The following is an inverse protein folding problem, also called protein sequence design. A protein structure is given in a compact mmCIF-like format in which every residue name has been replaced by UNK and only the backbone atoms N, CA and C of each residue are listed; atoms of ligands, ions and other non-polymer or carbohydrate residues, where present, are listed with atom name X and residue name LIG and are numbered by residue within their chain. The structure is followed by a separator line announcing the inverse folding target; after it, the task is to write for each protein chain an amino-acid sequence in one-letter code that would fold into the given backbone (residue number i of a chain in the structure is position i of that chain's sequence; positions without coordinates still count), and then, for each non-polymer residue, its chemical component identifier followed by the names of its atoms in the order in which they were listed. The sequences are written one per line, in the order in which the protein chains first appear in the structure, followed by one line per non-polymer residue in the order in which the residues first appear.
data_IF_468500838641
#
_entry.id   IF_468500838641
#
_cell.length_a   1.000
_cell.length_b   1.000
_cell.length_c   1.000
_cell.angle_alpha   90.00
_cell.angle_beta   90.00
_cell.angle_gamma   90.00
#
_symmetry.space_group_name_H-M   'P 1'
#
loop_
_entity.id
_entity.type
_entity.pdbx_description
1 polymer ?
#
# COMPACT_ATOMS: atom_id res chain seq x y z
N UNK A 1 -0.63 -8.20 -8.05
CA UNK A 1 -0.79 -7.96 -6.45
C UNK A 1 -2.10 -9.25 -5.68
N UNK A 2 -1.39 -9.91 -4.93
CA UNK A 2 -2.27 -11.08 -4.51
C UNK A 2 -3.72 -10.70 -3.98
N UNK A 3 -5.08 -11.91 -4.44
CA UNK A 3 -5.65 -11.86 -3.92
C UNK A 3 -5.67 -12.60 -2.37
N UNK A 4 -7.11 -12.33 -1.79
CA UNK A 4 -6.77 -13.45 -0.51
C UNK A 4 -7.06 -15.12 -0.60
N UNK A 5 -7.11 -15.41 -1.91
CA UNK A 5 -6.98 -16.71 -2.75
C UNK A 5 -5.31 -16.97 -3.04
N UNK A 6 -4.98 -16.25 -3.98
CA UNK A 6 -3.43 -16.26 -4.74
C UNK A 6 -2.41 -15.96 -3.61
N UNK A 7 -2.81 -15.24 -2.69
CA UNK A 7 -1.88 -15.36 -1.52
C UNK A 7 -0.95 -16.65 -1.21
N UNK A 8 -2.05 -17.58 -1.17
CA UNK A 8 -1.58 -19.04 -0.44
C UNK A 8 -0.92 -19.95 -1.88
N UNK A 9 -0.61 -19.14 -3.17
CA UNK A 9 0.26 -19.74 -4.18
C UNK A 9 1.35 -19.10 -4.18
N UNK A 10 1.58 -17.39 -3.77
CA UNK A 10 2.23 -16.82 -3.58
C UNK A 10 3.53 -17.55 -2.70
N UNK A 11 3.10 -17.40 -1.54
CA UNK A 11 3.45 -17.89 -0.28
C UNK A 11 4.21 -19.85 -0.02
N UNK A 12 3.37 -20.59 -1.38
CA UNK A 12 3.94 -21.80 -1.73
C UNK A 12 3.11 -22.74 -0.89
N UNK A 13 2.08 -22.06 -0.35
CA UNK A 13 1.45 -23.41 0.52
C UNK A 13 0.12 -23.74 -0.28
N UNK A 14 -0.13 -23.53 -1.70
CA UNK A 14 -0.67 -24.27 -2.88
C UNK A 14 -0.05 -23.91 -3.87
N UNK A 15 0.17 -25.51 -4.57
CA UNK A 15 1.53 -25.44 -5.69
C UNK A 15 0.79 -26.28 -6.60
N UNK A 16 -0.19 -26.77 -6.62
CA UNK A 16 -0.86 -26.72 -7.63
C UNK A 16 -2.63 -26.56 -7.82
N UNK A 17 -2.99 -27.19 -8.69
CA UNK A 17 -4.69 -26.25 -9.26
C UNK A 17 -5.32 -27.16 -8.81
N UNK A 18 -5.18 -28.33 -8.42
CA UNK A 18 -6.59 -28.97 -7.31
C UNK A 18 -6.85 -28.28 -6.29
N UNK A 19 -5.42 -28.38 -5.30
CA UNK A 19 -5.48 -27.61 -3.95
C UNK A 19 -6.27 -25.76 -4.32
N UNK A 20 -5.84 -25.48 -5.26
CA UNK A 20 -6.25 -24.01 -5.47
C UNK A 20 -7.98 -24.08 -5.90
N UNK A 21 -8.28 -25.06 -7.01
CA UNK A 21 -9.86 -25.49 -6.77
C UNK A 21 -10.62 -25.69 -5.10
N UNK A 22 -9.45 -26.10 -4.61
CA UNK A 22 -10.30 -26.31 -3.62
C UNK A 22 -10.66 -24.73 -2.53
N UNK A 23 -9.31 -24.39 -2.90
CA UNK A 23 -9.91 -23.18 -1.79
C UNK A 23 -10.81 -21.92 -2.59
N UNK A 24 -10.94 -21.89 -3.79
CA UNK A 24 -11.72 -21.08 -4.34
C UNK A 24 -13.41 -21.47 -4.14
N UNK A 25 -13.66 -22.69 -3.49
CA UNK A 25 -15.25 -23.35 -3.70
C UNK A 25 -15.78 -22.39 -1.85
N UNK A 26 -14.57 -21.64 -1.22
CA UNK A 26 -15.11 -20.69 0.11
C UNK A 26 -15.91 -19.49 -0.61
N UNK A 27 -15.85 -18.90 -1.65
CA UNK A 27 -16.66 -18.02 -2.28
C UNK A 27 -18.09 -18.47 -2.81
N UNK A 28 -18.39 -19.65 -2.75
CA UNK A 28 -19.31 -20.29 -2.92
C UNK A 28 -20.14 -20.25 -1.74
N UNK A 29 -19.85 -19.80 -0.73
CA UNK A 29 -20.73 -19.77 0.74
C UNK A 29 -20.29 -21.12 1.90
N UNK A 30 -19.36 -22.06 1.30
CA UNK A 30 -19.31 -23.23 2.30
C UNK A 30 -18.47 -23.17 3.47
N UNK A 31 -18.21 -21.61 4.19
CA UNK A 31 -17.87 -21.28 5.47
C UNK A 31 -17.79 -19.96 5.84
N UNK A 32 -19.14 -19.59 6.56
CA UNK A 32 -19.17 -18.29 6.61
C UNK A 32 -19.04 -17.74 8.17
N UNK A 33 -18.62 -18.76 9.15
CA UNK A 33 -19.34 -18.58 10.34
C UNK A 33 -18.50 -17.85 11.22
N UNK A 34 -17.62 -16.93 11.60
CA UNK A 34 -16.13 -16.67 12.33
C UNK A 34 -16.01 -15.24 12.26
N UNK A 35 -16.83 -14.50 11.98
CA UNK A 35 -16.62 -12.67 12.38
C UNK A 35 -17.23 -12.44 13.46
N UNK A 36 -16.29 -12.00 14.45
CA UNK A 36 -16.41 -10.89 15.42
C UNK A 36 -17.23 -11.32 16.68
N UNK A 37 -16.52 -10.95 18.46
CA UNK A 37 -16.24 -9.90 19.12
C UNK A 37 -15.66 -9.80 20.33
N UNK A 38 -14.97 -9.01 20.82
CA UNK A 38 -15.11 -9.00 22.06
C UNK A 38 -15.12 -7.23 22.36
N UNK A 39 -16.24 -6.83 23.62
CA UNK A 39 -16.48 -5.39 23.73
C UNK A 39 -16.04 -5.10 25.17
N UNK A 40 -14.63 -5.57 25.81
CA UNK A 40 -13.88 -4.98 27.04
C UNK A 40 -13.35 -3.84 27.49
N UNK A 41 -13.42 -3.09 26.44
CA UNK A 41 -12.52 -1.83 26.61
C UNK A 41 -13.55 -0.98 27.14
N UNK A 42 -13.06 -0.37 28.16
CA UNK A 42 -13.99 1.17 28.79
C UNK A 42 -13.12 2.09 28.07
N UNK A 43 -14.01 3.21 27.94
CA UNK A 43 -13.96 4.60 27.41
C UNK A 43 -13.48 5.02 28.06
N UNK A 44 -12.91 6.04 27.35
CA UNK A 44 -11.97 6.72 28.20
C UNK A 44 -12.60 8.60 28.03
N UNK A 45 -11.94 8.82 29.55
CA UNK A 45 -13.38 10.05 29.55
C UNK A 45 -12.34 11.43 29.82
N UNK A 46 -11.16 11.50 28.48
CA UNK A 46 -10.54 12.57 28.35
C UNK A 46 -9.17 12.23 26.77
N UNK A 47 -9.50 13.14 26.13
CA UNK A 47 -7.94 12.64 24.97
C UNK A 47 -7.00 13.71 24.91
N UNK A 48 -6.09 13.10 24.59
CA UNK A 48 -4.91 13.84 24.15
C UNK A 48 -4.89 14.09 22.75
N UNK A 49 -4.12 15.20 22.40
CA UNK A 49 -4.00 15.18 20.51
C UNK A 49 -2.71 14.36 20.57
N UNK A 50 -2.87 13.81 19.23
CA UNK A 50 -1.98 12.83 18.96
C UNK A 50 -0.21 13.00 18.59
N UNK A 51 0.46 12.77 19.50
CA UNK A 51 1.69 13.64 19.15
C UNK A 51 2.00 12.71 18.23
N UNK A 52 1.52 12.04 17.32
CA UNK A 52 2.52 11.68 15.91
C UNK A 52 2.13 12.82 14.78
N UNK A 53 0.81 13.66 14.82
CA UNK A 53 0.48 14.54 13.60
C UNK A 53 1.89 15.31 14.27
N UNK A 54 2.05 16.05 15.24
CA UNK A 54 2.90 17.16 15.68
C UNK A 54 4.47 16.50 15.45
N UNK A 55 4.72 15.42 15.43
CA UNK A 55 6.25 14.79 15.10
C UNK A 55 5.87 14.83 13.54
N UNK A 56 5.25 15.07 12.95
CA UNK A 56 5.42 14.63 11.47
C UNK A 56 5.27 15.86 11.15
N UNK A 57 4.87 16.88 11.38
CA UNK A 57 4.72 18.45 11.43
C UNK A 57 6.30 18.89 11.61
N UNK A 58 6.69 18.40 12.43
CA UNK A 58 7.88 19.32 12.49
C UNK A 58 9.11 18.50 11.69
N UNK A 59 9.25 17.14 11.53
CA UNK A 59 9.71 16.23 10.81
C UNK A 59 9.98 16.97 9.02
N UNK A 60 8.63 17.35 8.63
CA UNK A 60 8.29 17.79 7.25
C UNK A 60 8.56 19.65 7.16
N UNK A 61 8.78 20.19 8.34
CA UNK A 61 9.62 21.60 8.25
C UNK A 61 10.75 21.48 8.27
N UNK A 62 11.73 20.42 8.99
CA UNK A 62 13.09 20.19 8.80
C UNK A 62 13.28 19.45 7.61
N UNK A 63 12.75 18.78 7.21
CA UNK A 63 13.39 18.15 5.78
C UNK A 63 12.66 19.71 4.52
N UNK A 64 12.12 19.84 4.45
CA UNK A 64 12.23 21.26 3.80
C UNK A 64 12.96 22.23 3.81
N UNK A 65 13.40 22.56 5.09
CA UNK A 65 14.52 23.32 5.55
C UNK A 65 15.65 22.82 4.65
N UNK A 66 15.82 21.55 4.91
CA UNK A 66 17.06 20.87 5.06
C UNK A 66 17.33 20.98 2.63
N UNK A 67 16.38 21.11 2.34
CA UNK A 67 15.85 20.90 0.68
C UNK A 67 15.85 22.52 0.14
N UNK A 68 15.11 23.59 0.83
CA UNK A 68 15.44 24.40 0.32
C UNK A 68 17.13 25.16 0.61
N UNK A 69 17.94 24.61 1.18
CA UNK A 69 19.59 25.35 1.64
C UNK A 69 20.60 23.89 0.54
N UNK A 70 20.00 23.22 -0.19
CA UNK A 70 20.39 22.01 -0.90
C UNK A 70 21.08 22.89 -2.28
N UNK A 71 22.60 22.92 -2.52
CA UNK A 71 23.13 23.22 -3.41
C UNK A 71 22.79 22.43 -4.69
N UNK A 72 23.32 23.07 -6.09
CA UNK A 72 22.78 22.93 -7.51
C UNK A 72 24.00 20.86 -7.20
N UNK A 73 25.40 21.03 -6.98
CA UNK A 73 26.28 19.68 -6.56
C UNK A 73 25.71 18.57 -6.09
N UNK A 74 24.90 19.38 -4.91
CA UNK A 74 24.41 18.24 -3.68
C UNK A 74 23.11 17.75 -4.53
N UNK A 75 22.15 18.41 -5.10
CA UNK A 75 20.89 17.62 -5.51
C UNK A 75 21.37 16.81 -6.86
N UNK A 76 22.54 17.31 -7.53
CA UNK A 76 22.62 16.69 -8.70
C UNK A 76 23.49 14.95 -8.20
N UNK A 77 24.26 15.19 -7.10
CA UNK A 77 24.38 13.86 -6.10
C UNK A 77 23.74 12.95 -5.81
N UNK A 78 22.27 13.80 -5.33
CA UNK A 78 20.96 13.21 -4.56
C UNK A 78 20.05 12.29 -5.91
N UNK A 79 19.90 12.83 -6.78
CA UNK A 79 19.50 12.40 -7.87
C UNK A 79 20.21 11.33 -8.53
N UNK A 80 21.35 11.47 -8.63
CA UNK A 80 21.96 10.24 -9.29
C UNK A 80 22.10 9.14 -8.40
N UNK A 81 21.55 9.25 -6.66
CA UNK A 81 21.91 8.43 -6.38
C UNK A 81 20.56 7.76 -5.72
N UNK A 82 19.31 8.92 -6.07
CA UNK A 82 18.28 7.95 -5.82
C UNK A 82 17.84 7.09 -6.88
N UNK A 83 18.17 7.77 -8.25
CA UNK A 83 18.17 7.13 -9.62
C UNK A 83 18.97 5.98 -9.35
N UNK A 84 19.64 5.52 -8.48
CA UNK A 84 20.69 3.68 -8.80
C UNK A 84 19.86 3.17 -8.07
N UNK A 85 19.29 3.91 -6.67
CA UNK A 85 18.72 3.11 -5.23
C UNK A 85 17.52 2.96 -6.07
N UNK A 86 16.81 3.10 -6.66
CA UNK A 86 15.22 3.54 -7.25
C UNK A 86 15.63 1.79 -8.39
N UNK A 87 17.25 1.92 -9.58
CA UNK A 87 16.68 0.92 -10.54
C UNK A 87 17.28 -0.18 -9.69
N UNK A 88 18.23 0.08 -8.86
CA UNK A 88 18.55 -1.55 -8.18
C UNK A 88 17.06 -2.30 -7.31
N UNK A 89 16.18 -1.68 -6.98
CA UNK A 89 15.25 -1.80 -6.39
C UNK A 89 14.35 -2.26 -7.05
N UNK A 90 14.15 -1.51 -8.75
CA UNK A 90 13.32 -2.12 -9.38
C UNK A 90 13.43 -3.25 -10.26
N UNK A 91 14.77 -3.78 -10.44
CA UNK A 91 15.23 -4.61 -11.13
C UNK A 91 15.23 -6.34 -9.79
N UNK A 92 15.49 -5.71 -8.81
CA UNK A 92 14.66 -6.77 -7.68
C UNK A 92 13.26 -7.24 -8.24
N UNK A 93 12.38 -5.88 -7.65
CA UNK A 93 11.60 -6.21 -7.55
C UNK A 93 11.17 -6.98 -9.21
N UNK A 94 11.27 -6.53 -10.34
CA UNK A 94 11.26 -7.35 -11.75
C UNK A 94 11.65 -8.61 -11.64
N UNK A 95 12.22 -9.19 -10.99
CA UNK A 95 12.83 -10.60 -10.22
C UNK A 95 11.89 -11.57 -9.85
N UNK A 96 11.88 -10.76 -8.36
CA UNK A 96 10.59 -11.20 -7.68
C UNK A 96 9.41 -11.53 -8.24
N UNK A 97 8.93 -10.51 -9.30
CA UNK A 97 7.47 -11.00 -10.03
C UNK A 97 7.55 -11.62 -10.59
N UNK A 98 8.56 -11.82 -11.35
CA UNK A 98 8.52 -12.48 -12.53
C UNK A 98 8.53 -14.38 -12.07
N UNK A 99 9.37 -14.87 -10.90
CA UNK A 99 9.08 -15.50 -9.84
C UNK A 99 7.71 -16.20 -9.74
N UNK A 100 7.43 -15.18 -9.51
CA UNK A 100 5.77 -14.93 -8.56
C UNK A 100 5.09 -15.91 -9.81
N UNK A 101 5.16 -14.71 -11.04
CA UNK A 101 4.22 -15.07 -12.19
C UNK A 101 4.62 -16.68 -12.80
N UNK A 102 5.38 -16.98 -12.39
CA UNK A 102 6.15 -18.55 -12.85
C UNK A 102 5.22 -20.06 -11.84
N UNK A 103 4.96 -18.89 -10.05
CA UNK A 103 4.50 -19.98 -9.85
C UNK A 103 3.16 -19.74 -10.02
N UNK A 104 2.19 -18.95 -10.83
CA UNK A 104 0.81 -18.75 -11.18
C UNK A 104 0.33 -19.12 -11.93
N UNK A 105 1.61 -18.91 -13.33
CA UNK A 105 1.47 -19.81 -14.20
C UNK A 105 1.11 -21.23 -14.10
N UNK A 106 2.37 -21.83 -13.08
CA UNK A 106 2.16 -23.37 -13.20
C UNK A 106 0.78 -23.93 -12.68
N UNK A 107 0.21 -23.47 -11.40
CA UNK A 107 -1.20 -23.30 -10.97
C UNK A 107 -2.32 -23.10 -12.21
N UNK A 108 -2.17 -22.18 -12.92
CA UNK A 108 -3.30 -21.73 -13.88
C UNK A 108 -3.49 -22.73 -14.56
N UNK A 109 -2.04 -23.68 -15.28
CA UNK A 109 -2.25 -24.38 -16.42
C UNK A 109 -2.89 -25.50 -16.01
N UNK A 110 -2.59 -25.92 -14.50
CA UNK A 110 -3.28 -27.11 -14.32
C UNK A 110 -4.72 -26.81 -14.33
N UNK A 111 -5.32 -25.29 -13.95
CA UNK A 111 -6.55 -25.34 -13.79
C UNK A 111 -7.25 -25.52 -15.03
N UNK A 112 -6.68 -24.83 -16.31
CA UNK A 112 -7.25 -24.98 -17.24
C UNK A 112 -7.57 -25.86 -17.45
N UNK A 113 -6.62 -27.20 -17.53
CA UNK A 113 -6.60 -28.84 -17.82
C UNK A 113 -7.63 -29.36 -17.18
N UNK A 114 -8.18 -28.58 -16.65
CA UNK A 114 -9.17 -29.46 -14.95
C UNK A 114 -10.17 -28.87 -16.43
N UNK A 115 -10.85 -30.35 -16.40
CA UNK A 115 -12.19 -30.54 -16.86
C UNK A 115 -13.63 -30.40 -15.43
N UNK A 116 -14.36 -29.24 -15.80
CA UNK A 116 -15.34 -29.13 -14.70
C UNK A 116 -16.36 -30.40 -14.75
N UNK A 117 -16.62 -30.96 -13.57
CA UNK A 117 -18.03 -31.71 -14.26
C UNK A 117 -19.57 -31.57 -14.23
N UNK A 118 -20.23 -30.14 -13.96
CA UNK A 118 -21.57 -29.85 -14.28
C UNK A 118 -21.04 -28.39 -14.91
N UNK A 119 -21.85 -27.69 -15.00
CA UNK A 119 -22.49 -26.24 -15.00
C UNK A 119 -21.68 -25.19 -14.06
N UNK A 120 -22.23 -25.94 -12.51
CA UNK A 120 -21.55 -24.96 -11.88
C UNK A 120 -20.25 -25.28 -11.46
N UNK A 121 -19.32 -25.75 -11.83
CA UNK A 121 -18.15 -25.85 -11.65
C UNK A 121 -17.18 -25.11 -12.91
N UNK A 122 -18.13 -24.91 -14.18
CA UNK A 122 -17.41 -24.08 -15.05
C UNK A 122 -17.18 -22.60 -14.35
N UNK A 123 -18.22 -22.23 -13.44
CA UNK A 123 -18.08 -21.10 -12.62
C UNK A 123 -17.38 -20.71 -11.92
N UNK A 124 -16.73 -22.15 -11.25
CA UNK A 124 -15.26 -22.35 -10.05
C UNK A 124 -14.36 -22.48 -10.93
N UNK A 125 -14.37 -22.81 -12.37
CA UNK A 125 -12.85 -22.49 -12.99
C UNK A 125 -13.25 -21.20 -13.49
N UNK A 126 -13.87 -20.51 -13.75
CA UNK A 126 -13.76 -19.02 -14.37
C UNK A 126 -13.43 -18.29 -13.32
N UNK A 127 -13.99 -18.32 -12.04
CA UNK A 127 -13.75 -17.71 -11.13
C UNK A 127 -12.33 -17.86 -10.42
N UNK A 128 -11.74 -18.94 -10.73
CA UNK A 128 -10.28 -19.60 -10.28
C UNK A 128 -9.18 -18.80 -11.30
N UNK A 129 -9.32 -18.90 -12.71
CA UNK A 129 -8.48 -18.14 -13.60
C UNK A 129 -8.86 -16.52 -13.50
N UNK A 130 -9.22 -16.28 -13.31
CA UNK A 130 -9.82 -14.68 -13.12
C UNK A 130 -9.02 -14.28 -11.91
N UNK A 131 -8.80 -14.81 -10.69
CA UNK A 131 -8.13 -14.46 -9.10
C UNK A 131 -6.62 -14.84 -10.08
N UNK A 132 -6.44 -15.87 -10.71
CA UNK A 132 -4.85 -16.03 -11.16
C UNK A 132 -4.59 -14.37 -11.90
N UNK A 133 -5.53 -14.43 -12.63
CA UNK A 133 -5.02 -13.62 -13.79
C UNK A 133 -5.05 -12.07 -13.51
N UNK A 134 -6.28 -11.95 -12.59
CA UNK A 134 -5.65 -10.41 -11.80
C UNK A 134 -4.38 -10.05 -10.68
N UNK A 135 -4.00 -11.66 -10.44
CA UNK A 135 -2.93 -11.74 -9.48
C UNK A 135 -1.54 -10.95 -10.01
N UNK A 136 -1.27 -11.90 -11.30
CA UNK A 136 -0.20 -11.63 -12.41
C UNK A 136 0.16 -10.23 -12.25
N UNK A 137 2.06 -10.29 -12.40
CA UNK A 137 2.38 -8.72 -12.48
C UNK A 137 2.54 -9.13 -13.80
N UNK A 138 2.16 -9.34 -15.23
CA UNK A 138 2.62 -8.58 -16.60
C UNK A 138 2.44 -7.47 -16.65
N UNK A 139 1.20 -6.55 -16.43
CA UNK A 139 1.27 -5.50 -17.02
C UNK A 139 2.31 -4.41 -16.53
N UNK A 140 2.81 -4.82 -14.82
CA UNK A 140 3.98 -4.23 -14.40
C UNK A 140 5.22 -4.20 -14.50
N UNK A 141 5.39 -5.75 -15.35
CA UNK A 141 6.50 -6.19 -15.57
C UNK A 141 6.90 -4.45 -17.17
N UNK A 142 5.99 -4.79 -17.73
CA UNK A 142 5.96 -3.68 -18.69
C UNK A 142 6.87 -2.55 -18.79
N UNK A 143 6.27 -2.20 -17.65
CA UNK A 143 6.10 -0.56 -16.56
C UNK A 143 7.42 -0.55 -16.23
N UNK A 144 8.21 -1.62 -15.56
CA UNK A 144 9.40 -1.54 -15.07
C UNK A 144 10.46 -1.77 -15.75
N UNK A 145 10.04 -2.39 -17.13
CA UNK A 145 11.17 -2.92 -17.87
C UNK A 145 11.35 -1.39 -18.90
N UNK A 146 10.34 -0.93 -19.31
CA UNK A 146 10.37 0.57 -19.82
C UNK A 146 11.05 1.37 -18.68
N UNK A 147 10.69 1.43 -18.18
CA UNK A 147 11.57 2.53 -16.83
C UNK A 147 13.21 2.21 -16.67
N UNK A 148 13.33 1.07 -16.57
CA UNK A 148 14.81 0.43 -16.36
C UNK A 148 15.99 0.44 -17.70
N UNK A 149 15.23 0.84 -18.83
CA UNK A 149 15.82 1.12 -20.41
C UNK A 149 15.66 2.99 -20.37
N UNK A 150 15.35 3.62 -19.30
CA UNK A 150 15.27 5.24 -19.61
C UNK A 150 16.45 5.72 -18.80
N UNK A 151 17.67 6.28 -19.68
CA UNK A 151 18.79 6.80 -19.41
C UNK A 151 18.20 8.10 -18.20
N UNK A 152 18.76 8.24 -17.41
CA UNK A 152 18.98 9.22 -16.29
C UNK A 152 19.63 10.52 -16.73
N UNK A 153 18.79 11.76 -17.03
CA UNK A 153 19.11 13.11 -18.21
C UNK A 153 20.10 13.93 -16.59
N UNK A 154 20.97 14.02 -17.10
CA UNK A 154 21.61 14.67 -15.81
C UNK A 154 22.44 16.46 -15.96
N UNK A 155 21.19 17.02 -17.07
CA UNK A 155 21.42 17.99 -17.66
C UNK A 155 21.30 19.35 -16.17
N UNK A 156 21.89 20.56 -16.34
CA UNK A 156 21.48 21.45 -15.27
C UNK A 156 20.00 21.84 -15.34
N UNK A 157 19.13 21.30 -16.42
CA UNK A 157 18.08 21.90 -16.71
C UNK A 157 17.20 20.94 -15.71
N UNK A 158 17.63 19.78 -15.96
CA UNK A 158 17.14 18.51 -14.92
C UNK A 158 17.65 18.77 -13.65
N UNK A 159 18.19 19.15 -13.12
CA UNK A 159 18.77 19.01 -12.17
C UNK A 159 18.19 20.52 -11.35
N UNK A 160 17.83 21.50 -12.19
CA UNK A 160 17.05 22.44 -11.60
C UNK A 160 15.40 22.17 -11.36
N UNK A 161 14.96 21.29 -12.47
CA UNK A 161 13.75 21.04 -12.49
C UNK A 161 13.60 20.22 -11.33
N UNK A 162 14.24 19.17 -11.02
CA UNK A 162 14.56 18.60 -9.75
C UNK A 162 14.22 19.19 -8.43
N UNK A 163 15.37 19.87 -8.54
CA UNK A 163 15.09 20.92 -7.21
C UNK A 163 14.43 21.51 -6.89
N UNK A 164 13.57 22.18 -8.03
CA UNK A 164 12.06 23.11 -7.91
C UNK A 164 11.20 22.01 -7.71
N UNK A 165 10.81 21.07 -8.53
CA UNK A 165 10.07 19.76 -7.81
C UNK A 165 9.96 19.11 -6.57
N UNK A 166 11.32 19.09 -6.09
CA UNK A 166 11.49 18.46 -4.52
C UNK A 166 10.81 19.79 -2.93
N UNK A 167 11.23 20.92 -4.09
CA UNK A 167 11.08 22.37 -2.73
C UNK A 167 9.33 22.63 -3.09
N UNK A 168 8.86 22.20 -3.75
CA UNK A 168 7.28 22.13 -4.24
C UNK A 168 6.35 21.02 -3.37
N UNK A 169 7.05 20.10 -3.96
CA UNK A 169 6.55 19.06 -2.57
C UNK A 169 6.52 19.00 -0.97
N UNK A 170 7.88 19.45 -1.05
CA UNK A 170 8.55 19.87 0.44
C UNK A 170 7.16 20.76 0.87
N UNK A 171 7.08 22.11 0.24
CA UNK A 171 5.97 22.39 0.55
C UNK A 171 4.87 22.23 0.58
N UNK A 172 4.24 21.34 -0.14
CA UNK A 172 2.67 20.59 0.39
C UNK A 172 2.83 19.92 1.43
N UNK A 173 3.74 19.04 1.76
CA UNK A 173 4.07 17.89 2.88
C UNK A 173 3.60 19.00 4.27
N UNK A 174 4.54 20.11 4.56
CA UNK A 174 4.38 20.71 5.34
C UNK A 174 3.12 21.32 5.74
N UNK A 175 2.38 21.90 4.43
CA UNK A 175 0.86 22.41 4.41
C UNK A 175 -0.04 21.31 4.78
N UNK A 176 0.16 19.90 4.27
CA UNK A 176 -0.65 18.97 4.69
C UNK A 176 -0.52 18.51 6.06
N UNK A 177 0.46 18.49 6.88
CA UNK A 177 1.31 17.95 7.90
C UNK A 177 0.40 18.80 8.68
N UNK A 178 0.64 20.71 9.16
CA UNK A 178 0.20 21.49 9.10
C UNK A 178 -1.36 21.10 9.62
N UNK A 179 -1.86 21.44 8.52
CA UNK A 179 -3.41 21.06 8.10
C UNK A 179 -4.11 19.72 9.38
N UNK A 180 -3.32 18.85 9.15
CA UNK A 180 -3.39 17.13 9.96
C UNK A 180 -3.73 17.68 11.12
N UNK A 181 -2.30 18.10 11.82
CA UNK A 181 -1.78 18.72 13.40
C UNK A 181 -3.29 19.26 13.84
N UNK A 182 -3.10 20.35 12.90
CA UNK A 182 -4.60 21.27 13.24
C UNK A 182 -5.89 21.24 13.76
N UNK A 183 -6.13 20.07 12.65
CA UNK A 183 -7.46 19.17 12.76
C UNK A 183 -7.66 17.88 14.28
N UNK A 184 -6.26 18.10 13.99
CA UNK A 184 -6.38 16.85 15.37
C UNK A 184 -6.58 17.40 16.48
N UNK A 185 -5.92 18.71 16.93
CA UNK A 185 -5.93 19.49 18.16
C UNK A 185 -7.52 19.58 18.18
N UNK A 186 -7.93 20.33 17.53
CA UNK A 186 -9.58 20.53 16.71
C UNK A 186 -10.67 19.70 17.37
N UNK A 187 -10.30 18.15 16.65
CA UNK A 187 -10.61 17.13 17.16
C UNK A 187 -10.47 16.35 18.60
N UNK A 188 -9.72 16.97 18.85
CA UNK A 188 -9.10 16.34 20.49
C UNK A 188 -10.11 17.63 21.16
N UNK A 189 -10.07 18.63 20.96
CA UNK A 189 -10.78 19.53 21.72
C UNK A 189 -12.68 19.50 21.87
N UNK A 190 -12.96 18.79 20.77
CA UNK A 190 -14.53 18.93 20.52
C UNK A 190 -14.76 17.42 21.56
N UNK A 191 -13.95 16.34 21.07
CA UNK A 191 -14.13 15.16 21.91
C UNK A 191 -14.56 15.73 23.39
N UNK A 192 -13.28 16.30 23.88
CA UNK A 192 -13.53 16.80 25.63
C UNK A 192 -14.68 17.23 25.90
N UNK A 193 -14.64 18.08 25.17
CA UNK A 193 -15.87 18.85 25.35
C UNK A 193 -16.94 18.48 25.53
N UNK A 194 -17.68 17.75 24.25
CA UNK A 194 -18.35 16.51 24.14
C UNK A 194 -18.59 15.50 25.52
N UNK A 195 -16.99 15.29 25.57
CA UNK A 195 -17.35 14.15 27.02
C UNK A 195 -17.86 14.68 28.12
N UNK A 196 -17.37 16.11 28.67
CA UNK A 196 -17.41 16.69 29.56
C UNK A 196 -18.89 16.68 29.69
N UNK A 197 -19.50 17.27 28.63
CA UNK A 197 -21.52 17.61 28.48
C UNK A 197 -21.56 16.64 28.76
N UNK A 198 -21.55 15.44 28.49
CA UNK A 198 -21.94 14.05 28.78
C UNK A 198 -21.86 14.07 30.11
N UNK A 199 -20.46 13.73 30.86
CA UNK A 199 -20.32 13.64 32.45
C UNK A 199 -21.41 14.70 33.20
N UNK A 200 -20.87 15.69 32.84
CA UNK A 200 -22.22 16.88 33.76
C UNK A 200 -23.41 16.55 33.95
N UNK A 201 -23.69 15.77 32.45
CA UNK A 201 -24.88 15.54 32.33
C UNK A 201 -25.73 14.34 33.35
N UNK A 202 -24.63 13.77 33.48
CA UNK A 202 -24.58 12.60 34.70
C UNK A 202 -25.20 12.56 36.36
N UNK A 203 -24.26 13.64 36.26
CA UNK A 203 -24.05 14.69 37.75
C UNK A 203 -25.78 14.98 38.49
N UNK A 204 -26.70 15.03 37.83
CA UNK A 204 -28.19 15.20 37.78
C UNK A 204 -29.12 13.71 37.86
N UNK A 205 -28.57 12.99 38.37
CA UNK A 205 -29.37 11.96 38.46
C UNK A 205 -28.86 11.14 39.50
#
# INVERSE_FOLDING_TARGET
MPTGYTAYIENGDITTGKDFLKLCTRNFGIAMDMRDESLSVPTPTYFEPNSYYKKEYDKAVEVRNKYRQMTFDKAKQEMIKSYNDRIASDKKCLDNYKTEDEKYKKVRDEVVKWNPPTDEHEGLKKFALEQIDISMNTSYYKYLEDDLNKELDISDKAVYAYMNDINESCEKDVERAYRRWQEDLKRTAEKNLWMQQFLDSLENI
#
